data_IF_130184735396
#
_entry.id   IF_130184735396
#
_cell.length_a   1.000
_cell.length_b   1.000
_cell.length_c   1.000
_cell.angle_alpha   90.00
_cell.angle_beta   90.00
_cell.angle_gamma   90.00
#
_symmetry.space_group_name_H-M   'P 1'
#
loop_
_entity.id
_entity.type
_entity.pdbx_description
1 polymer ?
#
# COMPACT_ATOMS: atom_id res chain seq x y z
N UNK A 1 -14.75 9.64 -23.27
CA UNK A 1 -15.33 7.68 -23.82
C UNK A 1 -14.42 7.37 -22.51
N UNK A 2 -13.09 6.99 -23.03
CA UNK A 2 -12.67 6.73 -21.65
C UNK A 2 -13.42 7.00 -20.29
N UNK A 3 -13.40 8.42 -19.77
CA UNK A 3 -13.86 8.81 -18.25
C UNK A 3 -15.20 8.16 -17.96
N UNK A 4 -16.12 7.94 -18.90
CA UNK A 4 -17.51 7.51 -19.20
C UNK A 4 -17.12 5.83 -18.30
N UNK A 5 -16.12 5.03 -19.31
CA UNK A 5 -15.94 3.39 -18.86
C UNK A 5 -15.29 3.43 -17.48
N UNK A 6 -14.22 4.57 -17.24
CA UNK A 6 -13.76 4.40 -16.02
C UNK A 6 -14.71 4.76 -14.68
N UNK A 7 -15.95 5.81 -15.15
CA UNK A 7 -16.91 5.68 -14.46
C UNK A 7 -18.04 4.18 -14.19
N UNK A 8 -18.26 3.88 -15.17
CA UNK A 8 -19.03 2.84 -15.35
C UNK A 8 -18.53 1.79 -14.13
N UNK A 9 -17.09 1.52 -14.28
CA UNK A 9 -16.10 0.76 -13.78
C UNK A 9 -16.15 1.17 -11.93
N UNK A 10 -15.87 2.29 -11.83
CA UNK A 10 -15.98 2.85 -10.68
C UNK A 10 -17.58 2.73 -9.69
N UNK A 11 -18.80 3.20 -10.47
CA UNK A 11 -19.92 2.77 -10.23
C UNK A 11 -20.27 1.05 -9.98
N UNK A 12 -20.04 -0.11 -10.66
CA UNK A 12 -19.82 -1.08 -10.37
C UNK A 12 -19.40 -1.52 -9.41
N UNK A 13 -17.87 -0.73 -8.90
CA UNK A 13 -17.20 -1.40 -7.78
C UNK A 13 -18.08 -0.88 -6.79
N UNK A 14 -18.45 0.12 -6.55
CA UNK A 14 -19.19 1.00 -5.45
C UNK A 14 -20.17 0.24 -5.11
N UNK A 15 -20.99 -0.52 -6.01
CA UNK A 15 -22.37 -0.94 -5.67
C UNK A 15 -22.02 -2.28 -5.48
N UNK A 16 -20.87 -3.13 -6.27
CA UNK A 16 -20.68 -4.28 -5.41
C UNK A 16 -19.94 -4.51 -4.31
N UNK A 17 -19.49 -3.33 -3.59
CA UNK A 17 -18.82 -2.79 -2.09
C UNK A 17 -19.81 -2.31 -1.18
N UNK A 18 -20.75 -2.18 -1.53
CA UNK A 18 -21.83 -1.99 -0.96
C UNK A 18 -22.70 -3.21 -0.07
N UNK A 19 -23.13 -4.19 -1.70
CA UNK A 19 -23.69 -5.06 -1.70
C UNK A 19 -22.86 -6.49 -0.74
N UNK A 20 -21.44 -6.82 -0.69
CA UNK A 20 -20.76 -7.41 0.37
C UNK A 20 -19.32 -7.02 0.77
N UNK A 21 -19.68 -6.54 1.99
CA UNK A 21 -18.43 -5.55 2.07
C UNK A 21 -17.71 -6.69 3.17
N UNK A 22 -18.62 -7.85 3.89
CA UNK A 22 -17.92 -8.84 4.56
C UNK A 22 -16.54 -9.68 3.56
N UNK A 23 -17.00 -9.85 2.35
CA UNK A 23 -15.96 -10.86 1.36
C UNK A 23 -15.10 -9.60 0.88
N UNK A 24 -15.14 -8.67 1.08
CA UNK A 24 -14.24 -7.39 0.61
C UNK A 24 -13.03 -7.59 1.47
N UNK A 25 -14.21 -7.12 3.03
CA UNK A 25 -13.17 -7.11 4.11
C UNK A 25 -12.31 -8.29 4.28
N UNK A 26 -12.65 -9.35 3.95
CA UNK A 26 -11.65 -11.03 3.93
C UNK A 26 -10.72 -10.84 2.80
N UNK A 27 -10.84 -10.45 1.97
CA UNK A 27 -10.08 -10.03 0.82
C UNK A 27 -9.47 -9.10 0.64
N UNK A 28 -9.62 -7.75 1.09
CA UNK A 28 -8.61 -7.21 1.45
C UNK A 28 -7.69 -7.01 2.19
N UNK A 29 -8.29 -7.43 3.49
CA UNK A 29 -6.79 -7.97 4.36
C UNK A 29 -5.92 -8.72 4.09
N UNK A 30 -5.98 -9.57 3.01
CA UNK A 30 -4.99 -10.68 2.75
C UNK A 30 -4.20 -9.94 1.55
N UNK A 31 -5.14 -9.34 0.82
CA UNK A 31 -4.41 -9.13 -1.07
C UNK A 31 -3.72 -7.87 -0.51
N UNK A 32 -3.95 -7.03 0.66
CA UNK A 32 -3.49 -5.73 0.89
C UNK A 32 -2.06 -5.88 1.80
N UNK A 33 -2.42 -6.84 2.81
CA UNK A 33 -0.68 -7.08 3.28
C UNK A 33 0.27 -7.36 2.23
N UNK A 34 -0.27 -8.73 1.36
CA UNK A 34 0.82 -8.47 0.24
C UNK A 34 1.20 -8.03 -1.26
N UNK A 35 0.31 -7.01 -1.36
CA UNK A 35 0.55 -5.96 -1.96
C UNK A 35 1.21 -4.68 -1.17
N UNK A 36 0.83 -4.33 0.21
CA UNK A 36 1.48 -3.41 0.67
C UNK A 36 3.18 -3.49 1.37
N UNK A 37 3.44 -5.01 1.22
CA UNK A 37 4.43 -5.88 1.54
C UNK A 37 5.36 -5.36 0.34
N UNK A 38 4.97 -5.81 -0.66
CA UNK A 38 5.63 -5.41 -2.73
C UNK A 38 6.08 -4.20 -2.03
N UNK A 39 4.86 -3.50 -2.44
CA UNK A 39 5.63 -1.55 -2.43
C UNK A 39 6.29 -1.56 -1.35
N UNK A 40 6.60 -1.45 -0.35
CA UNK A 40 7.68 -1.82 0.64
C UNK A 40 8.68 -2.49 0.18
N UNK A 41 8.62 -3.47 -0.17
CA UNK A 41 9.83 -3.86 -0.60
C UNK A 41 10.53 -3.17 -1.86
N UNK A 42 9.75 -2.89 -2.63
CA UNK A 42 9.99 -2.00 -3.82
C UNK A 42 10.69 -0.73 -3.23
N UNK A 43 10.23 -0.25 -2.45
CA UNK A 43 10.81 0.86 -2.08
C UNK A 43 11.90 1.08 -1.34
N UNK A 44 12.18 0.26 -0.11
CA UNK A 44 13.23 -0.45 0.44
C UNK A 44 14.86 -1.21 -0.72
N UNK A 45 13.85 -1.32 -1.89
CA UNK A 45 15.37 -2.37 -2.76
C UNK A 45 15.95 -0.67 -3.76
N UNK A 46 14.77 0.55 -3.63
CA UNK A 46 15.07 1.69 -4.73
C UNK A 46 15.95 2.56 -3.58
N UNK A 47 15.69 3.01 -2.38
CA UNK A 47 16.54 3.62 -1.58
C UNK A 47 17.51 2.53 -1.36
N UNK A 48 17.81 1.65 -1.40
CA UNK A 48 18.61 0.89 -0.67
C UNK A 48 19.86 0.60 -2.15
N UNK A 49 19.54 0.41 -3.56
CA UNK A 49 20.32 1.32 -4.87
C UNK A 49 21.16 2.73 -5.11
N UNK A 50 20.17 3.32 -4.46
CA UNK A 50 20.37 4.87 -4.13
C UNK A 50 21.53 5.34 -3.31
N UNK A 51 21.45 4.30 -2.12
CA UNK A 51 22.84 4.28 -1.06
C UNK A 51 23.60 3.33 -0.96
N UNK A 52 23.76 2.41 -2.17
CA UNK A 52 25.01 1.61 -2.81
C UNK A 52 25.42 2.25 -3.50
N UNK A 53 25.00 3.43 -4.39
CA UNK A 53 25.47 4.46 -4.91
C UNK A 53 26.49 5.83 -4.81
N UNK A 54 25.72 5.20 -3.66
CA UNK A 54 26.91 6.49 -2.04
C UNK A 54 27.94 5.52 -1.93
N UNK A 55 28.01 4.75 -1.30
CA UNK A 55 28.42 3.82 -0.27
C UNK A 55 29.90 3.46 -1.51
N UNK A 56 29.74 3.50 -2.56
CA UNK A 56 31.13 3.03 -3.23
C UNK A 56 31.61 4.27 -3.71
N UNK A 57 31.17 5.92 -3.85
CA UNK A 57 31.99 6.59 -3.99
C UNK A 57 32.48 7.17 -2.84
N UNK A 58 32.27 6.69 -1.75
CA UNK A 58 33.11 6.71 -0.09
C UNK A 58 34.62 6.23 -0.19
N UNK A 59 35.30 6.89 -0.41
CA UNK A 59 37.26 6.75 0.05
C UNK A 59 37.05 5.87 1.25
N UNK A 60 37.92 4.87 1.17
CA UNK A 60 38.14 3.96 2.62
C UNK A 60 37.43 2.47 2.58
N UNK A 61 38.01 1.88 2.98
CA UNK A 61 37.61 0.24 3.17
C UNK A 61 36.77 0.08 4.22
N UNK A 62 37.36 1.01 5.28
CA UNK A 62 36.07 0.66 6.53
C UNK A 62 34.78 1.42 6.56
N UNK A 63 34.69 2.79 5.82
CA UNK A 63 33.68 2.91 5.42
C UNK A 63 32.82 2.87 4.59
N UNK A 64 33.26 2.29 3.53
CA UNK A 64 32.35 1.27 2.75
C UNK A 64 31.46 -0.04 3.96
N UNK A 65 32.32 -0.74 4.41
CA UNK A 65 32.00 -1.54 4.95
C UNK A 65 31.05 -1.58 6.73
N UNK A 66 31.21 -0.06 6.91
CA UNK A 66 30.14 0.72 8.07
C UNK A 66 29.21 0.82 7.05
N UNK A 67 28.87 1.23 5.83
CA UNK A 67 27.93 1.76 4.87
C UNK A 67 26.88 0.93 4.76
N UNK A 68 27.45 -0.49 4.34
CA UNK A 68 27.05 -1.53 3.97
C UNK A 68 26.44 -2.70 5.37
N UNK A 69 26.92 -2.13 6.34
CA UNK A 69 26.24 -2.90 7.58
C UNK A 69 24.97 -2.20 7.76
N UNK A 70 24.84 -0.62 7.95
CA UNK A 70 24.13 0.31 8.60
C UNK A 70 23.04 0.14 7.32
N UNK A 71 23.88 0.04 6.15
CA UNK A 71 21.99 -0.14 5.07
C UNK A 71 21.42 -1.49 5.10
N UNK A 72 22.28 -2.41 5.57
CA UNK A 72 21.45 -3.77 5.57
C UNK A 72 20.72 -3.60 6.85
N UNK A 73 21.16 -3.18 8.33
CA UNK A 73 20.39 -2.98 9.20
C UNK A 73 19.54 -1.78 9.28
N UNK A 74 19.14 -0.36 8.30
CA UNK A 74 18.26 0.44 8.25
C UNK A 74 17.00 -0.34 7.17
N UNK A 75 17.22 -0.84 6.28
CA UNK A 75 16.56 -1.97 5.55
C UNK A 75 15.61 -2.77 6.20
N UNK A 76 16.44 -3.44 6.93
CA UNK A 76 15.66 -4.71 7.79
C UNK A 76 14.36 -4.21 9.14
N UNK A 77 15.58 -2.90 9.75
CA UNK A 77 14.45 -2.16 10.02
C UNK A 77 13.18 -1.75 9.80
N UNK A 78 12.93 -0.89 8.67
CA UNK A 78 12.25 -0.39 7.75
C UNK A 78 10.80 -1.68 7.39
N UNK A 79 11.37 -2.76 7.11
CA UNK A 79 11.17 -3.77 7.09
C UNK A 79 10.00 -4.50 8.03
N UNK A 80 10.14 -4.44 9.15
CA UNK A 80 10.03 -5.12 10.02
C UNK A 80 9.22 -4.07 10.57
N UNK A 81 9.39 -2.69 10.46
CA UNK A 81 8.06 -1.28 11.15
C UNK A 81 7.14 -1.70 9.72
N UNK A 82 7.57 -1.45 8.67
CA UNK A 82 6.33 -1.84 7.92
C UNK A 82 5.25 -2.79 7.65
N UNK A 83 5.76 -3.93 7.91
CA UNK A 83 5.50 -5.23 8.43
C UNK A 83 4.27 -5.23 9.71
N UNK A 84 4.98 -4.41 10.66
CA UNK A 84 4.29 -4.27 11.98
C UNK A 84 3.34 -3.49 11.75
N UNK A 85 3.04 -2.11 10.87
CA UNK A 85 2.89 -1.22 11.13
C UNK A 85 1.41 -1.66 10.26
N UNK A 86 1.79 -2.24 8.88
CA UNK A 86 0.79 -2.72 7.94
C UNK A 86 -0.01 -4.12 8.76
N UNK A 87 0.10 -4.82 9.95
CA UNK A 87 -0.20 -6.17 10.64
C UNK A 87 -1.57 -5.10 11.59
N UNK A 88 -0.53 -3.92 12.12
CA UNK A 88 -1.74 -3.13 12.99
C UNK A 88 -2.84 -2.03 12.43
N UNK A 89 -2.20 -1.83 11.01
CA UNK A 89 -3.65 -1.16 9.84
C UNK A 89 -4.47 -1.94 9.08
N UNK A 90 -4.27 -3.27 9.19
CA UNK A 90 -4.95 -4.38 9.27
C UNK A 90 -5.99 -4.73 10.24
N UNK A 91 -5.09 -5.09 10.92
CA UNK A 91 -5.97 -4.90 12.28
C UNK A 91 -6.74 -3.80 12.82
N UNK A 92 -6.66 -2.86 13.08
CA UNK A 92 -7.20 -1.73 13.13
C UNK A 92 -8.53 -2.04 11.97
N UNK A 93 -8.27 -1.99 10.55
CA UNK A 93 -9.03 -2.02 9.61
C UNK A 93 -10.37 -2.99 9.69
N UNK A 94 -9.85 -4.16 10.46
CA UNK A 94 -10.06 -5.72 10.75
C UNK A 94 -11.38 -5.19 11.71
N UNK A 95 -11.15 -4.57 12.81
CA UNK A 95 -12.29 -3.76 13.31
C UNK A 95 -12.63 -2.93 13.70
N UNK A 96 -12.69 -1.92 12.64
CA UNK A 96 -13.70 -0.95 12.14
C UNK A 96 -15.09 -1.98 11.74
N UNK A 97 -16.28 -1.38 11.96
CA UNK A 97 -17.45 -1.65 11.78
C UNK A 97 -17.68 -1.31 10.41
N UNK A 98 -18.45 -2.08 9.76
CA UNK A 98 -19.33 -2.19 8.39
C UNK A 98 -19.61 -1.04 7.98
N UNK A 99 -20.26 -0.04 8.73
CA UNK A 99 -20.48 1.00 8.44
C UNK A 99 -19.35 1.80 7.60
N UNK A 100 -18.26 1.75 8.25
CA UNK A 100 -17.12 2.43 7.54
C UNK A 100 -16.77 2.58 6.14
N UNK A 101 -17.04 0.83 5.76
CA UNK A 101 -16.90 -0.04 4.79
C UNK A 101 -18.32 1.13 3.76
N UNK A 102 -18.85 0.85 4.22
CA UNK A 102 -20.21 1.34 3.55
C UNK A 102 -20.04 2.71 3.13
N UNK A 103 -19.71 3.68 3.98
CA UNK A 103 -19.33 5.35 3.82
C UNK A 103 -18.74 5.31 2.79
N UNK A 104 -17.63 4.77 2.71
CA UNK A 104 -15.97 4.16 1.77
C UNK A 104 -16.74 3.80 0.32
N UNK A 105 -17.71 3.28 0.66
CA UNK A 105 -18.18 2.46 -0.72
C UNK A 105 -19.61 3.36 -1.65
N UNK A 106 -19.93 4.42 -0.26
CA UNK A 106 -21.06 5.65 -0.87
C UNK A 106 -19.87 6.26 -1.34
N UNK A 107 -18.67 6.99 -1.23
CA UNK A 107 -17.67 7.67 -1.68
C UNK A 107 -17.13 7.41 -2.68
N UNK A 108 -16.56 5.93 -2.86
CA UNK A 108 -16.27 5.60 -4.14
C UNK A 108 -17.44 5.58 -5.09
N UNK A 109 -19.00 5.50 -5.16
CA UNK A 109 -19.82 5.26 -6.04
C UNK A 109 -20.36 6.78 -6.59
N UNK A 110 -20.09 7.64 -5.33
CA UNK A 110 -20.31 9.02 -5.59
C UNK A 110 -19.22 9.72 -6.90
N UNK A 111 -17.90 9.58 -6.52
CA UNK A 111 -16.89 9.43 -7.32
C UNK A 111 -17.10 9.24 -8.78
N UNK A 112 -17.63 7.76 -8.98
CA UNK A 112 -17.68 7.17 -9.85
C UNK A 112 -18.95 8.04 -10.96
N UNK A 113 -19.95 8.28 -10.05
CA UNK A 113 -21.29 9.04 -10.67
C UNK A 113 -20.15 10.27 -11.22
N UNK A 114 -19.59 11.13 -10.38
CA UNK A 114 -19.21 12.38 -10.59
C UNK A 114 -18.16 12.01 -12.08
N UNK A 115 -17.34 11.31 -12.12
CA UNK A 115 -16.64 10.82 -13.35
C UNK A 115 -17.53 10.61 -14.43
N UNK A 116 -18.93 10.07 -14.23
CA UNK A 116 -19.83 9.61 -15.58
C UNK A 116 -20.26 10.66 -16.09
N UNK A 117 -20.91 11.67 -15.37
CA UNK A 117 -21.91 12.65 -15.71
C UNK A 117 -20.77 13.87 -15.65
N UNK A 118 -19.66 14.36 -15.08
CA UNK A 118 -18.75 15.17 -15.86
C UNK A 118 -17.91 14.98 -17.02
#
# INVERSE_FOLDING_TARGET
MLAKIMGTIWVMLGIMWLLKPEKLRARLGRKMSRKMRWITYGFAATFGFLLLGSIIKAPGMVAKIAGLVGMVITIKIVILLASKTSEKMIGWLSTKPLIFFRIWAAFIAATGLALFFG
#
